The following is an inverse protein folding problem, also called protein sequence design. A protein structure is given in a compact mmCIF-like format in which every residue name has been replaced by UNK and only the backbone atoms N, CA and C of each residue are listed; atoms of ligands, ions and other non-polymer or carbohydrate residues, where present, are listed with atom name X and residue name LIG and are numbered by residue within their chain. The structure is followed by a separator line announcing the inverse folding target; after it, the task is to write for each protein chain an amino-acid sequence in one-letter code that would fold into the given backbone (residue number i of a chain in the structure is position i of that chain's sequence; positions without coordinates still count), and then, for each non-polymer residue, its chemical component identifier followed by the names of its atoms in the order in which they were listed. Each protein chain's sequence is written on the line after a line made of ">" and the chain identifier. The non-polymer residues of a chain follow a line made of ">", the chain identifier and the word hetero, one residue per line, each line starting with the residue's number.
data_IF_614995510295
#
_entry.id   IF_614995510295
#
_cell.length_a   1.000
_cell.length_b   1.000
_cell.length_c   1.000
_cell.angle_alpha   90.00
_cell.angle_beta   90.00
_cell.angle_gamma   90.00
#
_symmetry.space_group_name_H-M   'P 1'
#
loop_
_entity.id
_entity.type
_entity.pdbx_description
1 polymer ?
#
# COMPACT_ATOMS: atom_id res chain seq x y z
N UNK A 1 10.05 -20.51 4.79
CA UNK A 1 8.78 -20.74 4.64
C UNK A 1 8.50 -19.59 3.41
N UNK A 2 8.10 -20.29 2.38
CA UNK A 2 7.72 -19.47 1.05
C UNK A 2 6.66 -18.51 1.77
N UNK A 3 6.75 -16.73 1.17
CA UNK A 3 6.13 -16.00 0.91
C UNK A 3 5.34 -15.80 0.16
N UNK A 4 3.75 -15.83 -0.24
CA UNK A 4 3.04 -15.41 -1.15
C UNK A 4 2.69 -14.10 -1.19
N UNK A 5 3.06 -13.24 -0.19
CA UNK A 5 2.37 -11.79 -0.57
C UNK A 5 2.59 -11.44 -1.40
N UNK A 6 4.18 -11.04 -2.16
CA UNK A 6 4.50 -10.35 -3.86
C UNK A 6 3.29 -11.49 -4.85
N UNK A 7 2.98 -12.26 -4.70
CA UNK A 7 2.57 -13.25 -6.08
C UNK A 7 1.10 -12.51 -5.44
N UNK A 8 0.34 -12.58 -4.69
CA UNK A 8 -0.89 -12.36 -4.53
C UNK A 8 -1.06 -11.02 -4.57
N UNK A 9 -0.11 -9.90 -4.40
CA UNK A 9 -0.48 -8.33 -4.87
C UNK A 9 -0.74 -8.62 -6.52
N UNK A 10 0.55 -9.27 -7.29
CA UNK A 10 0.05 -9.43 -8.85
C UNK A 10 -0.83 -9.89 -8.82
N UNK A 11 -1.66 -10.90 -8.20
CA UNK A 11 -2.85 -11.27 -8.95
C UNK A 11 -3.75 -10.31 -8.56
N UNK A 12 -3.76 -10.02 -7.66
CA UNK A 12 -5.00 -8.51 -7.23
C UNK A 12 -4.77 -7.34 -7.84
N UNK A 13 -3.45 -6.92 -8.37
CA UNK A 13 -3.39 -6.21 -9.69
C UNK A 13 -4.22 -6.51 -11.36
N UNK A 14 -3.86 -8.02 -11.36
CA UNK A 14 -4.66 -8.15 -12.61
C UNK A 14 -5.95 -8.42 -12.68
N UNK A 15 -6.61 -8.97 -11.24
CA UNK A 15 -8.21 -8.84 -10.95
C UNK A 15 -8.54 -7.30 -11.37
N UNK A 16 -7.95 -6.82 -10.03
CA UNK A 16 -8.24 -4.83 -10.95
C UNK A 16 -7.84 -4.21 -12.10
N UNK A 17 -6.89 -4.98 -13.08
CA UNK A 17 -7.04 -4.45 -14.36
C UNK A 17 -8.09 -5.76 -15.15
N UNK A 18 -8.26 -6.75 -14.51
CA UNK A 18 -9.18 -7.13 -15.35
C UNK A 18 -10.71 -6.43 -15.37
N UNK A 19 -11.23 -5.85 -14.10
CA UNK A 19 -12.53 -5.53 -14.17
C UNK A 19 -12.72 -3.94 -14.97
N UNK A 20 -11.42 -3.44 -14.60
CA UNK A 20 -11.69 -2.20 -15.64
C UNK A 20 -11.44 -2.36 -17.15
N UNK A 21 -11.30 -3.84 -17.88
CA UNK A 21 -11.14 -3.94 -19.49
C UNK A 21 -12.64 -4.63 -19.40
N UNK A 22 -12.88 -5.34 -18.82
CA UNK A 22 -14.36 -6.27 -18.97
C UNK A 22 -15.34 -5.58 -18.08
N UNK A 23 -16.55 -6.16 -18.38
CA UNK A 23 -17.98 -6.24 -17.12
C UNK A 23 -17.90 -7.57 -16.35
N UNK A 24 -16.86 -7.21 -15.24
CA UNK A 24 -17.00 -8.05 -14.20
C UNK A 24 -16.84 -8.32 -12.99
N UNK A 25 -17.29 -8.84 -12.08
CA UNK A 25 -17.23 -8.67 -10.46
C UNK A 25 -15.44 -8.72 -10.11
N UNK A 26 -14.88 -8.01 -9.37
CA UNK A 26 -13.68 -8.97 -9.09
C UNK A 26 -13.51 -9.43 -7.59
N UNK A 27 -14.25 -10.31 -7.33
CA UNK A 27 -14.10 -11.63 -6.92
C UNK A 27 -14.00 -12.85 -8.22
N UNK A 28 -14.90 -12.78 -9.13
CA UNK A 28 -14.72 -13.89 -10.01
C UNK A 28 -13.18 -13.87 -11.07
N UNK A 29 -13.01 -12.41 -11.17
CA UNK A 29 -11.82 -11.96 -11.37
C UNK A 29 -10.57 -12.69 -10.81
N UNK A 30 -10.32 -12.39 -9.54
CA UNK A 30 -9.29 -12.45 -8.67
C UNK A 30 -9.47 -14.14 -8.28
N UNK A 31 -10.16 -14.49 -8.25
CA UNK A 31 -10.74 -16.09 -7.82
C UNK A 31 -10.06 -16.94 -8.84
N UNK A 32 -10.22 -16.57 -9.89
CA UNK A 32 -9.89 -17.11 -11.79
C UNK A 32 -7.97 -17.28 -11.58
N UNK A 33 -7.21 -16.38 -10.80
CA UNK A 33 -6.21 -16.31 -10.49
C UNK A 33 -5.29 -16.65 -9.77
N UNK A 34 -6.59 -17.37 -8.94
CA UNK A 34 -5.56 -18.13 -7.88
C UNK A 34 -4.82 -19.73 -8.44
N UNK A 35 -3.86 -19.72 -7.66
CA UNK A 35 -3.12 -21.15 -7.98
C UNK A 35 -3.43 -22.09 -7.04
N UNK A 36 -3.08 -23.37 -7.16
CA UNK A 36 -3.53 -24.61 -6.21
C UNK A 36 -2.22 -24.44 -5.00
N UNK A 37 -1.13 -23.96 -5.16
CA UNK A 37 -0.52 -23.79 -3.82
C UNK A 37 -0.69 -22.18 -3.21
N UNK A 38 -1.44 -21.43 -3.56
CA UNK A 38 -1.83 -20.13 -2.52
C UNK A 38 -2.89 -20.67 -2.04
N UNK A 39 -3.95 -21.51 -2.73
CA UNK A 39 -5.00 -22.33 -1.84
C UNK A 39 -4.88 -22.98 -0.95
N UNK A 40 -4.12 -23.50 -1.05
CA UNK A 40 -3.32 -24.85 0.25
C UNK A 40 -3.01 -23.72 1.06
N UNK A 41 -2.42 -22.32 1.13
CA UNK A 41 -1.53 -21.77 2.21
C UNK A 41 -2.51 -20.89 2.75
N UNK A 42 -3.36 -21.30 4.01
CA UNK A 42 -3.69 -20.27 4.95
C UNK A 42 -3.64 -19.36 5.16
N UNK A 43 -2.44 -18.97 5.43
CA UNK A 43 -1.56 -17.40 5.44
C UNK A 43 -1.87 -16.60 4.13
N UNK A 44 -1.14 -17.19 3.02
CA UNK A 44 -1.86 -16.75 1.70
C UNK A 44 -3.00 -16.38 1.44
N UNK A 45 -4.18 -17.09 1.63
CA UNK A 45 -5.66 -16.81 1.66
C UNK A 45 -6.06 -15.97 2.74
N UNK A 46 -5.74 -16.06 3.74
CA UNK A 46 -5.99 -14.77 5.12
C UNK A 46 -5.14 -13.34 4.39
N UNK A 47 -3.98 -13.67 3.99
CA UNK A 47 -3.76 -11.98 3.02
C UNK A 47 -4.55 -11.81 2.01
N UNK A 48 -4.73 -13.02 1.11
CA UNK A 48 -5.67 -12.65 -0.18
C UNK A 48 -6.84 -11.87 0.65
N UNK A 49 -7.75 -12.60 0.99
CA UNK A 49 -8.98 -12.49 1.60
C UNK A 49 -9.18 -10.55 2.28
N UNK A 50 -8.27 -10.62 3.08
CA UNK A 50 -7.79 -9.79 3.59
C UNK A 50 -7.94 -8.08 2.72
N UNK A 51 -6.80 -8.53 1.90
CA UNK A 51 -6.72 -6.82 1.14
C UNK A 51 -7.49 -6.65 -0.18
N UNK A 52 -8.22 -8.24 -0.63
CA UNK A 52 -9.25 -8.16 -1.54
C UNK A 52 -10.36 -7.12 -0.97
N UNK A 53 -11.14 -7.43 0.34
CA UNK A 53 -11.87 -7.22 0.52
C UNK A 53 -11.85 -5.65 1.22
N UNK A 54 -10.74 -5.37 1.25
CA UNK A 54 -10.55 -3.29 1.71
C UNK A 54 -10.12 -2.82 0.60
N UNK A 55 -9.59 -3.63 -0.51
CA UNK A 55 -9.93 -2.49 -2.33
C UNK A 55 -11.17 -2.92 -2.23
N UNK A 56 -12.29 -3.59 -1.72
CA UNK A 56 -13.81 -3.33 -2.23
C UNK A 56 -14.24 -2.32 -1.35
N UNK A 57 -14.09 -2.58 -0.40
CA UNK A 57 -14.57 -1.40 1.03
C UNK A 57 -14.72 -0.17 0.63
N UNK A 58 -12.98 0.09 0.45
CA UNK A 58 -12.28 1.52 0.35
C UNK A 58 -12.24 2.38 -0.87
N UNK A 59 -12.32 1.12 -2.00
CA UNK A 59 -12.15 1.69 -3.14
C UNK A 59 -12.28 3.87 -3.80
N UNK A 60 -13.11 3.98 -3.51
CA UNK A 60 -13.61 5.43 -3.41
C UNK A 60 -13.23 6.15 -2.51
N UNK A 61 -12.61 6.10 -1.87
CA UNK A 61 -11.77 6.97 -0.67
C UNK A 61 -10.24 6.87 -1.13
N UNK A 62 -10.13 5.78 -1.31
CA UNK A 62 -8.72 5.93 -2.23
C UNK A 62 -8.34 6.26 -3.43
N UNK A 63 -9.24 6.50 -3.95
CA UNK A 63 -9.51 7.17 -5.40
C UNK A 63 -9.77 8.66 -5.18
N UNK A 64 -10.14 9.00 -4.30
CA UNK A 64 -10.12 10.56 -3.57
C UNK A 64 -8.80 11.13 -3.31
N UNK A 65 -8.22 10.21 -2.32
CA UNK A 65 -6.12 10.56 -2.05
C UNK A 65 -5.93 10.80 -3.55
N UNK A 66 -5.93 9.61 -4.56
CA UNK A 66 -4.96 10.10 -5.75
C UNK A 66 -5.74 11.07 -6.64
N UNK A 67 -7.00 11.48 -6.91
CA UNK A 67 -7.23 12.53 -7.34
C UNK A 67 -6.78 13.60 -6.54
N UNK A 68 -6.66 13.65 -5.31
CA UNK A 68 -5.80 15.22 -4.62
C UNK A 68 -4.45 15.47 -4.86
N UNK A 69 -3.64 14.17 -4.81
CA UNK A 69 -2.57 14.31 -5.33
C UNK A 69 -1.90 14.46 -6.25
N UNK A 70 -2.86 14.03 -7.49
CA UNK A 70 -2.79 14.17 -8.93
C UNK A 70 -3.18 15.32 -9.80
N UNK A 71 -2.40 16.39 -8.68
CA UNK A 71 -2.91 18.28 -9.49
C UNK A 71 -3.03 18.10 -10.51
N UNK A 72 -3.77 18.63 -11.78
CA UNK A 72 -3.84 19.09 -12.96
C UNK A 72 -3.53 17.95 -13.75
N UNK A 73 -3.68 16.42 -13.26
CA UNK A 73 -3.98 15.03 -14.08
C UNK A 73 -5.42 14.66 -13.75
N UNK A 74 -5.75 14.49 -15.22
CA UNK A 74 -7.34 13.81 -14.73
C UNK A 74 -6.92 11.99 -14.49
N UNK A 75 -7.77 11.40 -13.81
CA UNK A 75 -7.64 9.91 -13.64
C UNK A 75 -7.45 9.21 -14.83
N UNK A 76 -8.23 9.75 -15.52
CA UNK A 76 -7.85 8.99 -17.05
C UNK A 76 -6.84 8.68 -17.61
N UNK A 77 -5.94 9.92 -17.31
CA UNK A 77 -4.75 9.69 -18.44
C UNK A 77 -4.06 8.95 -17.29
N UNK A 78 -3.75 8.59 -15.83
CA UNK A 78 -2.93 7.74 -15.57
C UNK A 78 -3.32 6.05 -16.24
N UNK A 79 -2.11 5.48 -16.05
CA UNK A 79 -1.91 4.20 -16.70
C UNK A 79 -2.58 3.47 -15.75
N UNK A 80 -3.72 2.30 -16.29
CA UNK A 80 -4.13 1.59 -15.38
C UNK A 80 -3.99 0.68 -14.47
N UNK A 81 -2.74 0.55 -14.73
CA UNK A 81 -1.23 -0.70 -13.93
C UNK A 81 -0.83 0.30 -12.87
N UNK A 82 -0.22 1.51 -13.44
CA UNK A 82 0.25 2.46 -12.12
C UNK A 82 -1.27 2.86 -11.43
N UNK A 83 -2.15 3.48 -11.71
CA UNK A 83 -3.36 3.55 -11.11
C UNK A 83 -4.12 2.15 -9.98
N UNK A 84 -4.07 1.47 -10.70
CA UNK A 84 -3.84 0.04 -9.73
C UNK A 84 -2.81 -0.47 -8.87
N UNK A 85 -1.61 0.13 -8.96
CA UNK A 85 -0.51 0.03 -8.16
C UNK A 85 -1.07 0.51 -6.69
N UNK A 86 -1.20 1.54 -7.64
CA UNK A 86 -1.00 2.65 -6.14
C UNK A 86 -2.35 2.59 -5.10
N UNK A 87 -3.74 2.32 -5.66
CA UNK A 87 -4.62 1.77 -5.40
C UNK A 87 -4.34 0.51 -4.03
N UNK A 88 -3.84 -0.46 -4.71
CA UNK A 88 -3.64 -1.67 -3.72
C UNK A 88 -2.39 -1.37 -2.74
N UNK A 89 -1.59 -0.54 -3.19
CA UNK A 89 -0.64 0.01 -2.19
C UNK A 89 -1.01 0.77 -1.04
N UNK A 90 -1.97 1.84 -1.57
CA UNK A 90 -2.99 2.70 -0.11
C UNK A 90 -3.76 1.95 0.42
N UNK A 91 -4.31 1.14 0.34
CA UNK A 91 -4.90 -0.19 0.81
C UNK A 91 -4.69 -0.68 1.79
N UNK A 92 -3.34 -1.44 1.45
CA UNK A 92 -1.65 -1.14 2.48
C UNK A 92 -1.66 -0.43 3.75
N UNK A 93 -1.75 0.29 3.18
CA UNK A 93 -0.95 1.38 4.20
C UNK A 93 -2.38 2.17 5.00
N UNK A 94 -3.34 1.94 4.38
CA UNK A 94 -4.43 2.52 5.50
C UNK A 94 -4.97 1.74 6.41
N UNK A 95 -5.32 0.25 5.37
CA UNK A 95 -6.21 -0.55 6.00
C UNK A 95 -5.70 -1.93 6.72
N UNK A 96 -4.32 -2.03 6.62
CA UNK A 96 -3.21 -3.35 6.91
C UNK A 96 -2.65 -3.49 7.76
N UNK A 97 -3.20 -3.20 8.84
CA UNK A 97 -2.19 -2.98 9.93
C UNK A 97 -0.95 -3.81 10.32
N UNK A 98 -0.71 -4.81 10.17
CA UNK A 98 0.43 -5.67 9.99
C UNK A 98 1.47 -5.68 8.72
N UNK A 99 1.00 -4.95 8.01
CA UNK A 99 1.92 -4.28 6.71
C UNK A 99 2.89 -2.84 7.29
N UNK A 100 3.33 -3.01 6.87
CA UNK A 100 4.20 -1.33 7.30
C UNK A 100 4.27 -0.73 5.60
N UNK A 101 4.31 0.41 6.42
CA UNK A 101 4.10 1.45 4.94
C UNK A 101 5.04 1.18 4.01
N UNK A 102 6.09 1.57 4.24
CA UNK A 102 7.15 1.91 3.64
C UNK A 102 7.72 0.00 3.11
N UNK A 103 7.17 -1.01 3.66
CA UNK A 103 6.70 -2.01 2.20
C UNK A 103 5.98 -2.51 1.39
N UNK A 104 4.51 -1.46 2.03
CA UNK A 104 3.88 -1.36 0.80
C UNK A 104 4.32 -0.79 -0.43
N UNK A 105 5.06 0.70 0.05
CA UNK A 105 5.44 1.43 -0.95
C UNK A 105 6.62 0.56 -2.00
N UNK A 106 7.67 -0.40 -1.13
CA UNK A 106 8.72 -0.64 -1.84
C UNK A 106 8.27 -1.65 -2.81
N UNK A 107 6.90 -2.67 -2.29
CA UNK A 107 6.74 -3.45 -2.91
C UNK A 107 5.56 -3.09 -4.22
N UNK A 108 4.89 -2.03 -4.11
CA UNK A 108 4.18 -1.30 -5.28
C UNK A 108 5.31 -0.60 -6.55
N UNK A 109 6.84 -0.73 -5.94
CA UNK A 109 7.55 0.14 -7.28
C UNK A 109 8.75 -1.15 -7.34
N UNK A 110 8.68 -2.64 -6.76
CA UNK A 110 9.04 -3.56 -7.47
C UNK A 110 7.92 -4.08 -8.80
N UNK A 111 6.66 -3.86 -8.35
CA UNK A 111 5.58 -4.49 -9.08
C UNK A 111 5.54 -3.47 -10.15
N UNK A 112 5.37 -1.94 -10.15
CA UNK A 112 5.52 -1.21 -10.96
C UNK A 112 6.77 -1.74 -12.27
N UNK A 113 7.70 -1.93 -11.71
CA UNK A 113 9.25 -2.18 -12.42
C UNK A 113 8.60 -3.62 -13.57
N UNK A 114 8.30 -4.84 -12.75
CA UNK A 114 7.93 -5.75 -13.12
C UNK A 114 7.19 -5.54 -14.59
N UNK A 115 5.89 -5.03 -14.33
CA UNK A 115 4.87 -4.98 -15.17
C UNK A 115 5.06 -3.97 -16.48
N UNK A 116 5.57 -3.04 -16.16
CA UNK A 116 6.08 -1.16 -16.88
C UNK A 116 7.60 -1.46 -17.40
N UNK A 117 7.43 -1.21 -18.32
CA UNK A 117 8.92 -1.42 -19.35
C UNK A 117 9.49 0.02 -19.12
N UNK A 118 9.25 0.72 -18.54
CA UNK A 118 9.87 1.98 -18.11
C UNK A 118 9.99 2.47 -16.90
N UNK A 119 11.38 3.07 -16.45
CA UNK A 119 11.75 3.53 -15.85
C UNK A 119 10.42 4.94 -15.15
N UNK A 120 9.80 5.34 -15.84
CA UNK A 120 8.86 6.45 -15.38
C UNK A 120 8.06 5.71 -14.56
N UNK A 121 7.23 4.39 -14.98
CA UNK A 121 6.26 4.49 -13.63
C UNK A 121 6.75 4.36 -12.49
N UNK A 122 7.28 3.59 -12.11
CA UNK A 122 8.37 3.39 -10.98
C UNK A 122 8.44 4.54 -10.23
N UNK A 123 9.60 5.28 -10.62
CA UNK A 123 9.26 6.92 -10.07
C UNK A 123 7.93 7.80 -10.05
N UNK A 124 7.08 7.48 -11.09
CA UNK A 124 5.91 8.27 -10.95
C UNK A 124 4.60 7.27 -9.79
N UNK A 125 4.59 5.71 -9.57
CA UNK A 125 4.46 5.61 -8.13
C UNK A 125 4.57 6.01 -7.15
N UNK A 126 6.11 6.05 -6.81
CA UNK A 126 7.01 5.87 -6.24
C UNK A 126 6.68 7.84 -5.76
N UNK A 127 6.34 8.66 -6.38
CA UNK A 127 6.22 9.80 -5.89
C UNK A 127 4.98 9.88 -5.55
N UNK A 128 3.63 9.86 -6.14
CA UNK A 128 2.25 9.77 -5.34
C UNK A 128 2.51 9.06 -4.48
N UNK A 129 2.76 7.86 -3.94
CA UNK A 129 2.88 7.26 -2.64
C UNK A 129 3.36 7.44 -1.83
N UNK A 130 4.65 8.40 -1.95
CA UNK A 130 5.07 8.96 -0.67
C UNK A 130 4.28 10.65 -0.34
N UNK A 131 4.11 11.22 -1.70
CA UNK A 131 3.37 12.02 -1.40
C UNK A 131 2.15 12.07 -0.81
N UNK A 132 1.02 10.91 -0.91
CA UNK A 132 0.28 10.43 0.01
C UNK A 132 0.51 10.42 1.13
N UNK A 133 1.06 9.35 1.55
CA UNK A 133 1.83 9.27 3.04
C UNK A 133 2.60 9.92 3.43
N UNK A 134 2.74 10.89 3.16
CA UNK A 134 2.66 12.55 3.95
C UNK A 134 2.46 13.05 4.32
N UNK A 135 1.19 12.92 3.60
CA UNK A 135 -0.11 13.78 3.94
C UNK A 135 -0.90 12.62 5.16
N UNK A 136 -1.29 11.82 4.95
CA UNK A 136 -1.94 10.58 5.61
C UNK A 136 -0.86 10.97 6.98
N UNK A 137 0.59 11.08 7.55
CA UNK A 137 1.05 11.32 8.44
C UNK A 137 0.58 12.01 9.12
N UNK A 138 0.75 13.59 8.13
CA UNK A 138 0.37 14.45 8.76
C UNK A 138 -0.93 15.09 9.63
N UNK A 139 -1.98 14.24 8.94
CA UNK A 139 -3.41 14.11 9.28
C UNK A 139 -4.06 13.40 10.27
N UNK A 140 -2.57 12.39 10.89
CA UNK A 140 -2.55 11.24 11.99
C UNK A 140 -3.45 9.76 11.45
N UNK A 141 -3.66 9.62 10.05
CA UNK A 141 -4.30 8.71 9.65
C UNK A 141 -3.07 7.42 9.68
N UNK A 142 -1.99 7.20 9.78
CA UNK A 142 -1.65 6.16 9.47
C UNK A 142 -0.85 5.80 11.27
N UNK A 143 -1.93 5.14 11.72
CA UNK A 143 -1.47 4.69 13.25
C UNK A 143 -0.67 2.86 13.05
N UNK A 144 0.15 2.71 12.42
CA UNK A 144 0.18 1.43 12.22
C UNK A 144 1.30 0.86 13.41
N UNK A 145 1.25 0.52 14.30
CA UNK A 145 2.42 -0.46 15.43
C UNK A 145 3.19 -1.52 14.74
N UNK A 146 4.53 -1.53 15.16
CA UNK A 146 5.65 -2.61 14.79
C UNK A 146 6.73 -2.43 14.51
N UNK A 147 7.71 -3.68 14.58
CA UNK A 147 8.75 -3.39 14.54
C UNK A 147 9.15 -3.16 13.14
N UNK A 148 9.81 -1.73 13.45
CA UNK A 148 10.39 -0.82 11.60
C UNK A 148 9.23 0.15 11.57
N UNK A 149 8.40 0.44 12.52
CA UNK A 149 7.53 1.85 12.86
C UNK A 149 7.84 2.81 13.72
N UNK A 150 8.77 2.50 14.01
CA UNK A 150 9.63 3.46 15.18
C UNK A 150 9.78 5.02 14.28
N UNK A 151 9.18 5.62 14.19
CA UNK A 151 9.12 6.99 13.51
C UNK A 151 10.52 7.25 14.58
N UNK A 152 11.58 7.51 13.91
CA UNK A 152 13.05 7.67 14.27
C UNK A 152 12.81 9.84 15.22
N UNK A 153 11.50 10.31 14.30
CA UNK A 153 11.10 11.78 15.01
C UNK A 153 10.59 11.47 16.69
N UNK A 154 10.07 10.31 16.70
CA UNK A 154 8.94 10.21 17.75
C UNK A 154 10.46 9.06 19.12
N UNK A 155 11.12 8.68 18.60
CA UNK A 155 12.44 8.00 19.20
C UNK A 155 13.44 9.17 19.40
N UNK A 156 13.54 10.61 18.87
CA UNK A 156 14.16 11.65 18.88
C UNK A 156 13.46 12.35 20.24
N UNK A 157 11.96 12.51 20.11
CA UNK A 157 11.49 13.60 20.99
C UNK A 157 10.97 12.36 22.86
N UNK A 158 11.19 11.60 22.81
CA UNK A 158 11.32 10.75 23.79
C UNK A 158 12.52 10.41 24.29
N UNK A 159 13.84 10.84 23.64
CA UNK A 159 15.32 10.79 24.45
C UNK A 159 15.08 12.35 24.80
N UNK A 160 14.85 13.18 24.14
CA UNK A 160 15.00 14.60 24.56
C UNK A 160 14.11 14.89 25.77
N UNK A 161 13.46 14.15 25.87
CA UNK A 161 12.31 14.56 27.56
C UNK A 161 12.97 13.48 28.26
N UNK A 162 13.64 12.27 28.06
CA UNK A 162 14.52 11.45 29.24
C UNK A 162 15.99 12.13 29.30
N UNK A 163 16.59 13.13 28.44
CA UNK A 163 17.65 13.52 28.84
C UNK A 163 17.35 14.76 29.75
N UNK A 164 16.47 15.85 29.31
CA UNK A 164 16.07 16.51 30.12
C UNK A 164 15.42 16.42 32.06
N UNK A 165 14.97 15.84 32.05
CA UNK A 165 14.24 14.86 33.18
C UNK A 165 15.43 14.11 33.93
N UNK A 166 16.77 13.87 33.36
CA UNK A 166 17.58 13.50 34.26
C UNK A 166 18.94 14.70 34.77
N UNK A 167 18.18 15.94 33.99
CA UNK A 167 19.30 17.46 34.32
C UNK A 167 18.46 17.99 35.11
N UNK A 168 17.16 17.80 35.56
CA UNK A 168 16.56 18.49 36.51
C UNK A 168 16.91 17.50 38.21
N UNK A 169 17.33 16.50 38.02
CA UNK A 169 17.30 15.37 39.21
C UNK A 169 19.33 15.90 40.02
N UNK A 170 19.86 16.46 39.12
CA UNK A 170 21.33 16.95 39.57
C UNK A 170 21.42 18.24 40.22
N UNK A 171 20.73 18.88 40.43
CA UNK A 171 20.38 20.39 40.92
C UNK A 171 19.98 20.33 42.26
#
# INVERSE_FOLDING_TARGET
>A
MKTYRRQIREKILQALYTIEIRDTDIDSAAGWLLTEEILADSNAMKFFNMLLKNIKEHMEEIDRYIVKHTFNWDMSRIAIIDKNIIRMALTEILYCEDIPPKVSINEAIEIAKKFNSTDKSSKFVNGILDAIFNDLKAEGKVHKNGRGLIDQSVAKLQKTESDIEKTEIDT
#
